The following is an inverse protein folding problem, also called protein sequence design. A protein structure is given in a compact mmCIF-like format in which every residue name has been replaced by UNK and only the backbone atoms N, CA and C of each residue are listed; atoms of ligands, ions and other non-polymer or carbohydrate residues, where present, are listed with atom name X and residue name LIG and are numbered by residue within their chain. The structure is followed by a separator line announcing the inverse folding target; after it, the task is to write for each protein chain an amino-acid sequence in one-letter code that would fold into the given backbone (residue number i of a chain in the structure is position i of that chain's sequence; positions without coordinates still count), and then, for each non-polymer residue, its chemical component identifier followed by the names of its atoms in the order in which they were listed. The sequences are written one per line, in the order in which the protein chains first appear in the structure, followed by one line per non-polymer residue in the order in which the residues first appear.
data_IF_813967826251
#
_entry.id   IF_813967826251
#
_cell.length_a   1.000
_cell.length_b   1.000
_cell.length_c   1.000
_cell.angle_alpha   90.00
_cell.angle_beta   90.00
_cell.angle_gamma   90.00
#
_symmetry.space_group_name_H-M   'P 1'
#
loop_
_entity.id
_entity.type
_entity.pdbx_description
1 polymer ?
#
# COMPACT_ATOMS: atom_id res chain seq x y z
N UNK A 1 4.85 14.66 -10.95
CA UNK A 1 5.09 12.99 -10.90
C UNK A 1 5.84 12.18 -10.07
N UNK A 2 6.83 12.81 -9.52
CA UNK A 2 7.64 11.75 -8.16
C UNK A 2 6.77 12.14 -6.59
N UNK A 3 6.15 13.01 -6.39
CA UNK A 3 5.44 13.42 -5.41
C UNK A 3 4.34 12.59 -4.95
N UNK A 4 3.97 12.34 -6.41
CA UNK A 4 2.33 11.22 -6.51
C UNK A 4 2.81 9.79 -6.32
N UNK A 5 3.65 9.31 -6.67
CA UNK A 5 4.20 7.99 -6.78
C UNK A 5 5.03 7.59 -5.25
N UNK A 6 5.72 8.79 -4.43
CA UNK A 6 5.62 9.07 -3.14
C UNK A 6 4.17 8.40 -2.37
N UNK A 7 3.32 9.36 -2.30
CA UNK A 7 2.12 9.10 -1.89
C UNK A 7 1.30 7.57 -2.47
N UNK A 8 1.33 7.40 -3.54
CA UNK A 8 1.46 5.90 -3.80
C UNK A 8 1.56 4.79 -2.73
N UNK A 9 3.02 4.96 -3.05
CA UNK A 9 3.74 4.14 -2.18
C UNK A 9 3.16 4.06 -0.53
N UNK A 10 3.01 4.98 -0.04
CA UNK A 10 2.99 5.25 1.36
C UNK A 10 1.49 4.38 1.51
N UNK A 11 1.03 4.94 0.84
CA UNK A 11 -0.73 3.98 0.16
C UNK A 11 -1.00 3.17 0.61
N UNK A 12 0.26 2.36 -0.21
CA UNK A 12 -0.07 0.78 -0.52
C UNK A 12 1.08 -0.02 0.83
N UNK A 13 2.07 0.86 1.57
CA UNK A 13 2.55 0.29 2.33
C UNK A 13 1.76 0.42 3.57
N UNK A 14 1.12 1.65 3.80
CA UNK A 14 -0.11 1.92 4.64
C UNK A 14 -1.41 0.88 5.13
N UNK A 15 -1.99 0.32 3.84
CA UNK A 15 -2.89 -0.54 3.10
C UNK A 15 -2.54 -2.07 4.03
N UNK A 16 -1.47 -2.23 3.03
CA UNK A 16 -0.74 -3.49 3.57
C UNK A 16 -0.77 -3.79 5.44
N UNK A 17 0.19 -2.59 5.80
CA UNK A 17 -0.04 -2.47 7.14
C UNK A 17 -1.53 -2.68 8.33
N UNK A 18 -2.16 -2.28 7.42
CA UNK A 18 -3.55 -2.47 8.32
C UNK A 18 -4.18 -3.25 7.80
N UNK A 19 -4.05 -4.13 7.26
CA UNK A 19 -4.74 -5.26 6.49
C UNK A 19 -4.11 -6.79 7.36
N UNK A 20 -2.60 -6.55 7.74
CA UNK A 20 -2.36 -7.30 8.49
C UNK A 20 -2.49 -6.88 9.66
N UNK A 21 -2.46 -6.12 10.25
CA UNK A 21 -3.33 -5.41 11.66
C UNK A 21 -4.73 -6.20 11.75
N UNK A 22 -5.10 -6.69 10.89
CA UNK A 22 -6.93 -7.51 10.78
C UNK A 22 -6.23 -8.97 11.63
N UNK A 23 -5.22 -9.55 10.80
CA UNK A 23 -5.00 -10.83 10.86
C UNK A 23 -5.22 -11.62 12.75
N UNK A 24 -5.95 -12.03 12.94
CA UNK A 24 -5.97 -12.98 14.31
C UNK A 24 -4.95 -14.04 14.14
N UNK A 25 -3.65 -14.02 15.21
CA UNK A 25 -2.43 -15.12 15.21
C UNK A 25 -1.41 -14.42 15.18
N UNK A 26 -0.90 -14.28 16.39
CA UNK A 26 1.00 -13.86 16.59
C UNK A 26 1.65 -14.39 15.13
N UNK A 27 1.55 -15.40 14.83
CA UNK A 27 2.00 -16.55 14.10
C UNK A 27 2.02 -16.33 12.72
N UNK A 28 0.73 -16.13 12.21
CA UNK A 28 -0.20 -15.82 10.83
C UNK A 28 1.14 -14.46 10.64
N UNK A 29 0.24 -13.44 11.81
CA UNK A 29 0.97 -11.84 11.34
C UNK A 29 2.46 -11.79 11.06
N UNK A 30 3.31 -12.55 11.52
CA UNK A 30 4.96 -12.72 11.07
C UNK A 30 4.90 -13.22 10.13
N UNK A 31 4.76 -14.21 9.63
CA UNK A 31 4.60 -14.93 8.60
C UNK A 31 3.78 -14.53 7.36
N UNK A 32 2.92 -13.45 7.37
CA UNK A 32 2.49 -12.76 6.10
C UNK A 32 3.28 -11.06 6.20
N UNK A 33 4.14 -10.90 7.40
CA UNK A 33 5.21 -9.29 7.22
C UNK A 33 6.31 -10.26 6.67
N UNK A 34 6.63 -11.23 6.81
CA UNK A 34 8.23 -11.80 6.20
C UNK A 34 8.05 -12.06 4.45
N UNK A 35 6.59 -12.68 4.56
CA UNK A 35 6.52 -12.79 2.96
C UNK A 35 6.74 -11.73 1.63
N UNK A 36 6.08 -11.02 2.01
CA UNK A 36 6.49 -9.64 0.95
C UNK A 36 8.09 -9.37 0.82
N UNK A 37 8.77 -9.42 1.85
CA UNK A 37 10.30 -10.13 1.87
C UNK A 37 10.96 -10.63 1.39
N UNK A 38 10.20 -12.08 1.03
CA UNK A 38 11.01 -13.29 0.62
C UNK A 38 10.66 -12.92 -0.77
N UNK A 39 9.57 -12.45 -1.35
CA UNK A 39 9.11 -12.17 -2.56
C UNK A 39 10.50 -11.38 -3.07
N UNK A 40 10.32 -10.13 -2.60
CA UNK A 40 11.38 -9.57 -2.77
C UNK A 40 13.06 -9.82 -3.28
N UNK A 41 13.10 -11.09 -2.01
CA UNK A 41 14.43 -11.79 -2.77
C UNK A 41 14.69 -12.55 -3.45
N UNK A 42 13.43 -13.35 -4.06
CA UNK A 42 12.87 -13.92 -5.25
C UNK A 42 13.42 -13.54 -6.12
N UNK A 43 12.91 -11.80 -6.55
CA UNK A 43 13.36 -11.01 -6.99
C UNK A 43 14.37 -10.06 -7.47
N UNK A 44 15.39 -10.84 -7.09
CA UNK A 44 16.63 -10.03 -7.13
C UNK A 44 17.22 -10.45 -8.24
N UNK A 45 17.46 -11.06 -8.62
CA UNK A 45 17.71 -11.50 -10.27
C UNK A 45 17.56 -10.80 -11.33
N UNK A 46 16.12 -10.38 -11.20
CA UNK A 46 15.05 -9.85 -11.84
C UNK A 46 15.57 -8.56 -11.82
N UNK A 47 15.69 -7.96 -10.71
CA UNK A 47 15.99 -6.19 -10.17
C UNK A 47 17.63 -5.97 -10.74
N UNK A 48 19.13 -7.29 -10.65
CA UNK A 48 20.26 -6.60 -10.97
C UNK A 48 20.12 -6.76 -12.37
N UNK A 49 19.31 -7.27 -13.31
CA UNK A 49 19.36 -7.40 -14.88
C UNK A 49 18.65 -6.16 -15.40
N UNK A 50 18.43 -5.36 -14.53
CA UNK A 50 17.38 -4.10 -15.09
C UNK A 50 18.33 -2.73 -15.06
N UNK A 51 18.46 -1.82 -15.83
CA UNK A 51 19.14 -0.26 -15.81
C UNK A 51 18.27 0.33 -15.82
N UNK A 52 18.71 1.65 -15.79
CA UNK A 52 18.01 2.95 -15.54
C UNK A 52 17.54 3.29 -16.96
N UNK A 53 17.96 2.74 -18.40
CA UNK A 53 17.11 2.58 -19.38
C UNK A 53 15.68 1.64 -19.40
N UNK A 54 16.12 0.48 -18.71
CA UNK A 54 14.63 -0.51 -18.54
C UNK A 54 13.65 0.30 -17.66
N UNK A 55 14.17 0.80 -16.87
CA UNK A 55 13.01 1.54 -16.29
C UNK A 55 11.84 2.70 -16.43
N UNK A 56 12.87 3.58 -17.15
CA UNK A 56 12.57 4.35 -18.16
C UNK A 56 11.58 4.41 -19.44
N UNK A 57 12.30 3.54 -20.14
CA UNK A 57 11.42 2.61 -20.85
C UNK A 57 9.67 1.42 -20.39
N UNK A 58 9.85 0.96 -19.38
CA UNK A 58 8.94 0.86 -18.91
C UNK A 58 7.63 1.83 -18.16
N UNK A 59 8.12 2.93 -17.91
CA UNK A 59 7.43 4.12 -17.35
C UNK A 59 6.79 5.11 -18.47
N UNK A 60 7.38 5.27 -19.34
CA UNK A 60 6.95 5.41 -20.74
C UNK A 60 6.15 4.56 -21.88
N UNK A 61 6.17 3.29 -21.04
CA UNK A 61 4.71 2.10 -22.25
C UNK A 61 3.54 2.44 -21.65
N UNK A 62 2.66 3.50 -22.62
CA UNK A 62 1.53 3.53 -21.82
C UNK A 62 0.58 2.51 -22.08
N UNK A 63 0.45 1.43 -22.57
CA UNK A 63 0.00 0.18 -22.26
C UNK A 63 0.04 -0.47 -21.27
N UNK A 64 1.46 -0.47 -20.43
CA UNK A 64 1.73 -1.03 -19.55
C UNK A 64 0.87 -0.59 -18.16
N UNK A 65 1.59 0.81 -18.11
CA UNK A 65 1.01 1.67 -16.87
C UNK A 65 -0.88 1.59 -17.20
N UNK A 66 -1.13 1.48 -18.28
CA UNK A 66 -2.87 1.35 -18.19
C UNK A 66 -2.86 -0.14 -17.39
N UNK A 67 -2.47 -1.31 -18.23
CA UNK A 67 -2.77 -2.31 -17.42
C UNK A 67 -2.34 -2.60 -16.03
N UNK A 68 -1.19 -2.22 -15.42
CA UNK A 68 -1.18 -1.48 -14.06
C UNK A 68 -2.32 -0.83 -13.40
N UNK A 69 -2.69 -0.11 -13.71
CA UNK A 69 -3.83 1.10 -13.53
C UNK A 69 -5.34 0.00 -13.47
N UNK A 70 -5.31 -0.44 -14.25
CA UNK A 70 -6.37 -1.77 -14.08
C UNK A 70 -6.51 -2.83 -13.28
N UNK A 71 -5.10 -3.52 -12.96
CA UNK A 71 -5.06 -4.61 -12.62
C UNK A 71 -5.27 -3.98 -10.89
N UNK A 72 -4.52 -2.61 -10.32
CA UNK A 72 -4.64 -2.30 -9.15
C UNK A 72 -6.29 -2.00 -9.05
N UNK A 73 -7.17 -1.03 -10.06
CA UNK A 73 -8.31 -0.80 -9.52
C UNK A 73 -9.45 -2.75 -9.01
N UNK A 74 -8.58 -3.24 -9.85
CA UNK A 74 -9.44 -4.94 -9.51
C UNK A 74 -8.77 -5.40 -8.59
N UNK A 75 -7.67 -5.02 -7.94
CA UNK A 75 -7.43 -5.73 -6.57
C UNK A 75 -7.89 -4.67 -5.68
N UNK A 76 -7.91 -3.01 -5.64
CA UNK A 76 -8.37 -2.40 -4.69
C UNK A 76 -10.16 -2.81 -4.35
N UNK A 77 -11.08 -2.94 -5.69
CA UNK A 77 -12.17 -3.43 -5.70
C UNK A 77 -12.28 -4.88 -4.57
N UNK A 78 -11.59 -5.98 -5.51
CA UNK A 78 -11.33 -6.69 -4.23
C UNK A 78 -10.73 -6.49 -3.10
N UNK A 79 -10.22 -5.96 -2.77
CA UNK A 79 -9.63 -5.24 -1.25
C UNK A 79 -10.94 -5.27 0.05
N UNK A 80 -11.67 -4.26 -1.12
CA UNK A 80 -13.15 -3.89 -0.42
C UNK A 80 -14.19 -4.71 -0.55
N UNK A 81 -14.14 -5.38 -1.21
CA UNK A 81 -15.26 -6.96 -1.10
C UNK A 81 -14.54 -7.53 0.40
N UNK A 82 -13.39 -8.04 0.09
CA UNK A 82 -13.30 -9.14 1.47
C UNK A 82 -13.50 -8.17 2.08
N UNK A 83 -12.93 -7.40 2.50
CA UNK A 83 -12.85 -6.13 3.90
C UNK A 83 -14.78 -6.62 4.03
N UNK A 84 -15.52 -6.03 3.57
CA UNK A 84 -17.24 -6.28 3.81
C UNK A 84 -17.40 -7.56 3.97
N UNK A 85 -16.83 -9.17 3.56
CA UNK A 85 -16.96 -10.20 3.33
C UNK A 85 -16.46 -10.63 5.17
N UNK A 86 -15.06 -9.99 5.34
CA UNK A 86 -14.56 -10.11 6.46
C UNK A 86 -15.54 -9.68 7.85
N UNK A 87 -15.47 -8.83 7.70
CA UNK A 87 -17.19 -7.67 8.85
C UNK A 87 -18.19 -8.70 8.92
N UNK A 88 -18.59 -9.10 7.84
CA UNK A 88 -19.84 -10.45 8.33
C UNK A 88 -19.00 -11.71 8.72
N UNK A 89 -18.01 -12.01 8.46
CA UNK A 89 -17.83 -13.43 8.74
C UNK A 89 -17.01 -13.70 10.39
N UNK A 90 -16.74 -12.14 10.96
CA UNK A 90 -16.06 -11.94 12.25
C UNK A 90 -17.88 -11.98 12.60
N UNK A 91 -19.15 -12.07 12.15
CA UNK A 91 -20.40 -12.04 13.43
C UNK A 91 -20.79 -13.19 12.82
N UNK A 92 -20.60 -14.21 12.21
CA UNK A 92 -20.44 -15.54 12.11
C UNK A 92 -21.26 -16.37 10.50
N UNK A 93 -19.82 -16.62 9.91
CA UNK A 93 -19.33 -17.31 8.64
C UNK A 93 -18.95 -18.64 8.90
N UNK A 94 -19.14 -19.89 7.77
CA UNK A 94 -18.67 -20.79 7.60
C UNK A 94 -17.54 -21.24 7.03
N UNK A 95 -16.65 -20.72 7.28
CA UNK A 95 -15.36 -20.92 6.56
C UNK A 95 -13.90 -19.99 6.68
N UNK A 96 -13.63 -20.21 8.25
CA UNK A 96 -12.74 -19.57 8.46
C UNK A 96 -11.69 -19.66 8.24
N UNK A 97 -11.04 -20.79 7.77
CA UNK A 97 -9.66 -21.06 7.00
C UNK A 97 -9.05 -20.54 6.19
N UNK A 98 -9.65 -20.92 4.95
CA UNK A 98 -9.60 -20.20 3.62
C UNK A 98 -9.56 -18.63 3.84
N UNK A 99 -10.46 -18.15 4.68
CA UNK A 99 -10.11 -16.53 4.78
C UNK A 99 -8.60 -16.07 5.39
N UNK A 100 -8.56 -16.92 6.23
CA UNK A 100 -6.51 -16.90 7.23
C UNK A 100 -5.75 -16.93 6.28
N UNK A 101 -5.88 -17.93 4.98
CA UNK A 101 -4.98 -18.12 3.83
C UNK A 101 -5.24 -16.39 2.97
N UNK A 102 -5.94 -16.61 2.63
CA UNK A 102 -6.64 -15.43 1.93
C UNK A 102 -5.90 -14.10 1.87
N UNK A 103 -5.91 -14.26 3.50
CA UNK A 103 -5.33 -12.48 4.41
C UNK A 103 -4.07 -12.56 4.38
N UNK A 104 -3.40 -13.81 4.14
CA UNK A 104 -1.68 -13.61 4.46
C UNK A 104 -1.12 -13.57 2.94
N UNK A 105 -1.78 -13.36 2.09
CA UNK A 105 -1.38 -13.07 0.65
C UNK A 105 -0.93 -12.03 0.34
N UNK A 106 0.12 -11.29 -0.18
CA UNK A 106 0.44 -9.85 0.18
C UNK A 106 -0.48 -9.55 -0.96
N UNK A 107 -0.60 -8.18 -1.15
CA UNK A 107 -1.45 -7.41 -2.35
C UNK A 107 -0.24 -7.73 -3.46
N UNK A 108 -0.73 -7.21 -4.37
CA UNK A 108 -0.09 -7.29 -5.66
C UNK A 108 0.74 -5.92 -5.91
N UNK A 109 -0.06 -5.42 -5.52
CA UNK A 109 0.41 -3.86 -5.18
C UNK A 109 1.63 -3.23 -4.45
N UNK A 110 1.66 -4.30 -3.76
CA UNK A 110 3.10 -4.40 -2.11
C UNK A 110 4.13 -4.82 -3.40
N UNK A 111 3.75 -6.21 -3.88
CA UNK A 111 4.78 -6.84 -4.38
C UNK A 111 5.31 -6.07 -5.77
N UNK A 112 4.66 -5.57 -6.59
CA UNK A 112 5.19 -4.43 -7.22
C UNK A 112 6.23 -3.45 -6.58
N UNK A 113 5.58 -2.64 -5.70
CA UNK A 113 6.03 -1.30 -5.15
C UNK A 113 7.75 -2.13 -4.60
N UNK A 114 7.70 -2.89 -3.98
CA UNK A 114 9.15 -3.87 -3.48
C UNK A 114 10.11 -3.89 -4.76
N UNK A 115 9.44 -4.74 -5.41
CA UNK A 115 10.71 -5.07 -6.46
C UNK A 115 11.26 -3.46 -7.57
N UNK A 116 10.14 -2.37 -7.95
CA UNK A 116 10.36 -0.95 -8.42
C UNK A 116 11.36 -0.76 -7.30
N UNK A 117 11.38 -0.57 -5.76
CA UNK A 117 11.94 0.41 -5.08
C UNK A 117 13.40 -0.72 -4.50
N UNK A 118 13.02 -1.95 -4.99
CA UNK A 118 14.55 -2.57 -4.64
C UNK A 118 15.55 -2.41 -5.85
N UNK A 119 14.66 -2.87 -7.29
CA UNK A 119 15.56 -2.14 -8.72
C UNK A 119 15.96 -0.71 -8.66
N UNK A 120 15.42 0.31 -8.09
CA UNK A 120 15.30 1.46 -7.53
C UNK A 120 16.84 1.31 -6.41
N UNK A 121 16.95 1.04 -5.41
CA UNK A 121 17.99 1.15 -4.61
C UNK A 121 19.03 0.87 -5.11
N UNK A 122 19.06 -0.56 -6.23
CA UNK A 122 20.65 -1.11 -6.77
C UNK A 122 20.87 -0.34 -7.35
N UNK A 123 20.30 0.61 -8.44
CA UNK A 123 20.75 2.06 -9.24
C UNK A 123 21.51 2.96 -8.61
N UNK A 124 20.53 3.23 -7.24
CA UNK A 124 21.11 4.34 -7.02
C UNK A 124 22.60 4.72 -5.54
N UNK A 125 22.83 3.23 -5.39
CA UNK A 125 23.84 3.13 -4.44
C UNK A 125 24.59 2.51 -4.93
N UNK A 126 25.71 3.37 -5.18
CA UNK A 126 26.91 2.52 -5.32
C UNK A 126 28.18 2.51 -4.17
N UNK A 127 28.76 0.84 -4.67
CA UNK A 127 30.01 0.75 -4.17
C UNK A 127 29.36 -0.10 -2.86
N UNK A 128 28.49 -0.81 -2.28
CA UNK A 128 28.06 -1.65 -1.91
C UNK A 128 27.58 -3.33 -2.56
N UNK A 129 27.80 -4.11 -2.31
CA UNK A 129 27.09 -5.45 -2.98
C UNK A 129 26.00 -5.25 -3.16
N UNK A 130 25.50 -5.92 -4.35
CA UNK A 130 24.00 -5.59 -4.23
C UNK A 130 23.56 -7.30 -3.48
N UNK A 131 24.10 -8.27 -2.55
CA UNK A 131 23.62 -9.25 -2.04
C UNK A 131 23.40 -8.41 -0.56
N UNK A 132 24.20 -7.51 -0.56
CA UNK A 132 23.91 -7.00 0.83
C UNK A 132 22.58 -6.18 1.08
N UNK A 133 22.66 -5.19 0.00
CA UNK A 133 21.48 -4.53 0.09
C UNK A 133 20.04 -4.65 0.03
N UNK A 134 20.15 -6.10 -1.02
CA UNK A 134 18.94 -7.12 -1.02
C UNK A 134 18.60 -7.32 0.39
N UNK A 135 19.60 -7.79 1.18
CA UNK A 135 19.39 -8.18 2.47
C UNK A 135 18.91 -7.04 3.63
N UNK A 136 19.69 -5.81 3.52
CA UNK A 136 18.53 -4.76 3.77
C UNK A 136 17.29 -4.17 3.74
N UNK A 137 17.11 -4.34 2.49
CA UNK A 137 15.88 -3.82 2.13
C UNK A 137 14.86 -5.32 2.73
N UNK A 138 15.01 -6.29 2.34
CA UNK A 138 14.52 -7.97 2.95
C UNK A 138 13.91 -6.99 4.83
N UNK A 139 14.78 -6.94 5.10
CA UNK A 139 14.87 -6.87 6.91
C UNK A 139 14.34 -5.34 7.10
N UNK A 140 14.77 -4.39 6.29
CA UNK A 140 13.69 -2.72 6.15
C UNK A 140 12.60 -2.91 6.10
N UNK A 141 12.08 -3.51 4.71
CA UNK A 141 10.72 -3.74 4.52
C UNK A 141 9.71 -4.51 5.72
N UNK A 142 10.23 -5.56 5.95
CA UNK A 142 9.70 -6.31 7.27
C UNK A 142 9.48 -5.94 8.56
N UNK A 143 10.77 -5.14 9.05
CA UNK A 143 10.81 -4.12 9.95
C UNK A 143 9.67 -3.11 10.19
N UNK A 144 9.52 -2.54 8.95
CA UNK A 144 8.56 -1.12 8.56
C UNK A 144 6.93 -1.76 8.79
N UNK A 145 7.16 -3.08 7.79
CA UNK A 145 5.62 -3.80 7.82
C UNK A 145 5.22 -3.71 9.67
N UNK A 146 6.38 -4.50 10.23
CA UNK A 146 5.94 -4.83 11.95
C UNK A 146 5.65 -4.09 12.34
N UNK A 147 6.56 -2.82 12.30
CA UNK A 147 6.34 -1.78 13.34
C UNK A 147 5.22 -1.05 12.80
N UNK A 148 4.64 -0.96 11.85
CA UNK A 148 3.72 -0.19 11.19
C UNK A 148 2.36 -1.06 11.70
N UNK A 149 2.17 -1.74 11.31
CA UNK A 149 1.10 -3.15 11.89
C UNK A 149 1.18 -2.92 13.25
N UNK A 150 2.22 -3.57 13.97
CA UNK A 150 1.76 -3.26 16.01
C UNK A 150 1.47 -1.75 16.28
N UNK A 151 2.14 -0.32 15.80
CA UNK A 151 1.49 0.65 15.93
C UNK A 151 0.14 1.04 15.44
N UNK A 152 -0.43 0.62 14.55
CA UNK A 152 -2.07 0.32 14.27
C UNK A 152 -2.25 -0.19 15.31
N UNK A 153 -2.33 -1.83 15.70
CA UNK A 153 -2.70 -2.05 16.80
C UNK A 153 -2.99 -1.90 17.85
N UNK A 154 -1.78 -1.19 18.59
CA UNK A 154 -1.83 -0.25 19.38
C UNK A 154 -2.91 1.11 19.42
N UNK A 155 -2.64 1.81 18.54
CA UNK A 155 -3.37 2.98 18.13
C UNK A 155 -4.26 2.71 18.44
N UNK A 156 -5.66 1.76 17.51
CA UNK A 156 -6.57 1.50 16.98
C UNK A 156 -7.04 0.04 17.41
N UNK A 157 -7.34 -0.23 18.76
CA UNK A 157 -7.47 -1.04 19.53
C UNK A 157 -8.60 -2.00 18.90
N UNK A 158 -9.82 -1.68 18.47
CA UNK A 158 -10.88 -2.16 18.43
C UNK A 158 -11.06 -2.88 16.98
N UNK A 159 -11.21 -4.25 16.13
CA UNK A 159 -11.00 -4.70 15.20
C UNK A 159 -12.11 -3.80 13.68
N UNK A 160 -13.18 -3.20 14.42
CA UNK A 160 -14.16 -3.07 13.45
C UNK A 160 -13.73 -1.58 12.64
N UNK A 161 -12.97 -0.66 13.66
CA UNK A 161 -12.39 0.44 13.07
C UNK A 161 -10.97 0.52 11.93
N UNK A 162 -10.24 -0.47 12.06
CA UNK A 162 -9.27 -1.10 11.46
C UNK A 162 -9.57 -1.33 10.15
N UNK A 163 -10.95 -2.45 9.96
CA UNK A 163 -11.79 -2.85 9.31
C UNK A 163 -12.45 -1.46 8.24
N UNK A 164 -12.75 -0.72 9.08
CA UNK A 164 -13.35 1.18 8.17
C UNK A 164 -12.27 1.32 7.46
N UNK A 165 -11.02 1.93 8.67
CA UNK A 165 -9.76 2.31 8.19
C UNK A 165 -9.23 1.56 6.65
N UNK A 166 -8.87 0.30 6.43
CA UNK A 166 -8.91 -0.35 5.89
C UNK A 166 -9.67 0.07 4.34
N UNK A 167 -10.83 -0.39 4.36
CA UNK A 167 -12.30 0.10 3.51
C UNK A 167 -11.76 1.85 2.97
N UNK A 168 -11.48 2.69 3.62
CA UNK A 168 -11.36 4.36 3.50
C UNK A 168 -9.81 4.00 2.40
N UNK A 169 -9.02 3.69 3.13
CA UNK A 169 -7.67 3.40 2.31
C UNK A 169 -7.37 2.84 0.99
N UNK A 170 -8.47 1.74 0.85
CA UNK A 170 -8.50 0.83 -0.20
C UNK A 170 -9.38 1.75 -1.11
N UNK A 171 -10.56 2.69 -0.92
CA UNK A 171 -11.25 3.43 -1.53
C UNK A 171 -10.26 4.82 -1.76
N UNK A 172 -9.43 5.11 -1.49
CA UNK A 172 -8.52 6.06 -1.36
C UNK A 172 -7.73 5.87 -2.85
N UNK A 173 -6.93 4.56 -2.40
CA UNK A 173 -6.30 4.04 -3.55
C UNK A 173 -7.03 3.60 -4.63
N UNK A 174 -8.13 3.20 -5.13
CA UNK A 174 -9.05 3.04 -5.83
C UNK A 174 -9.51 4.81 -6.26
N UNK A 175 -9.09 5.29 -6.22
CA UNK A 175 -9.21 7.03 -6.72
C UNK A 175 -7.72 7.32 -7.16
N UNK A 176 -6.68 6.81 -6.58
CA UNK A 176 -5.79 7.61 -7.25
C UNK A 176 -5.11 6.53 -8.20
N UNK A 177 -5.59 5.01 -8.62
CA UNK A 177 -5.30 4.00 -9.48
C UNK A 177 -6.01 4.62 -11.02
N UNK A 178 -7.49 4.91 -10.61
CA UNK A 178 -8.52 5.90 -11.46
C UNK A 178 -7.63 7.24 -12.35
N UNK A 179 -6.98 7.66 -11.73
CA UNK A 179 -6.27 8.82 -11.90
C UNK A 179 -4.37 8.55 -12.65
N UNK A 180 -4.48 7.57 -12.11
CA UNK A 180 -3.11 6.61 -12.73
C UNK A 180 -2.37 7.37 -13.89
N UNK A 181 -3.19 6.63 -14.99
CA UNK A 181 -3.30 7.05 -16.16
C UNK A 181 -3.20 8.30 -16.81
N UNK A 182 -4.24 9.41 -15.95
CA UNK A 182 -4.17 10.85 -15.99
C UNK A 182 -2.99 11.37 -16.14
N UNK A 183 -2.40 11.43 -14.91
CA UNK A 183 -1.37 11.38 -14.03
C UNK A 183 -0.11 11.22 -15.40
N UNK A 184 0.29 9.44 -15.05
CA UNK A 184 1.31 9.25 -15.87
C UNK A 184 1.88 10.15 -17.43
N UNK A 185 0.59 10.39 -18.29
CA UNK A 185 0.70 10.66 -19.41
C UNK A 185 0.97 11.68 -19.52
N UNK A 186 0.77 13.28 -18.62
CA UNK A 186 0.97 14.19 -18.50
C UNK A 186 0.14 15.25 -19.23
N UNK A 187 -0.54 14.56 -20.26
CA UNK A 187 -0.89 15.26 -21.46
C UNK A 187 -2.11 15.13 -21.17
N UNK A 188 -2.68 16.89 -21.27
CA UNK A 188 -4.26 17.66 -21.16
C UNK A 188 -5.20 16.48 -21.75
N UNK A 189 -5.78 15.42 -21.27
CA UNK A 189 -7.11 14.78 -21.89
C UNK A 189 -7.51 15.71 -22.96
N UNK A 190 -7.20 15.54 -24.09
CA UNK A 190 -7.66 17.12 -25.00
C UNK A 190 -9.26 17.61 -25.17
N UNK A 191 -9.96 16.53 -24.29
CA UNK A 191 -11.47 17.29 -24.00
C UNK A 191 -11.33 17.75 -22.24
N UNK A 192 -10.51 18.04 -21.61
CA UNK A 192 -10.60 18.40 -20.55
C UNK A 192 -9.46 19.15 -20.17
N UNK A 193 -9.20 20.43 -19.81
CA UNK A 193 -8.33 21.37 -18.70
C UNK A 193 -8.20 21.13 -18.06
N UNK A 194 -7.86 19.99 -17.27
CA UNK A 194 -7.61 19.55 -15.90
C UNK A 194 -6.19 19.69 -16.03
N UNK A 195 -5.72 20.92 -15.39
CA UNK A 195 -4.10 21.12 -15.20
C UNK A 195 -4.11 20.46 -13.22
N UNK A 196 -3.21 19.83 -13.75
CA UNK A 196 -2.93 18.88 -11.59
C UNK A 196 -1.79 20.15 -11.22
N UNK A 197 -2.83 20.80 -10.58
CA UNK A 197 -2.55 21.61 -9.35
C UNK A 197 -1.89 20.74 -8.25
N UNK A 198 -0.48 20.64 -8.06
CA UNK A 198 0.14 20.10 -7.24
C UNK A 198 0.04 21.03 -5.55
N UNK A 199 -0.23 22.18 -5.98
CA UNK A 199 -0.49 23.02 -4.62
C UNK A 199 -2.05 22.74 -3.51
N UNK A 200 -3.15 22.71 -4.90
CA UNK A 200 -4.32 22.38 -4.43
C UNK A 200 -4.47 20.82 -3.92
N UNK A 201 -3.31 19.78 -4.58
CA UNK A 201 -3.38 17.91 -3.95
C UNK A 201 -2.98 18.33 -2.24
N UNK A 202 -1.98 19.28 -2.62
CA UNK A 202 -0.83 19.13 -1.44
C UNK A 202 -1.57 19.90 -0.16
N UNK A 203 -2.28 20.94 -0.41
CA UNK A 203 -3.51 21.68 0.42
C UNK A 203 -4.47 20.56 1.24
N UNK A 204 -5.37 20.00 0.09
CA UNK A 204 -6.38 19.35 0.55
C UNK A 204 -5.94 17.69 1.07
N UNK A 205 -4.38 17.60 0.97
CA UNK A 205 -3.94 16.34 1.56
C UNK A 205 -3.68 16.79 2.78
N UNK A 206 -3.25 17.68 3.11
CA UNK A 206 -2.73 18.45 4.85
C UNK A 206 -4.09 18.42 5.17
N UNK A 207 -4.99 19.23 4.76
CA UNK A 207 -6.20 19.03 5.33
C UNK A 207 -7.36 18.46 5.87
N UNK A 208 -6.85 17.18 5.27
CA UNK A 208 -7.90 16.04 5.17
C UNK A 208 -7.00 15.07 6.50
N UNK A 209 -5.51 15.59 6.31
CA UNK A 209 -4.60 14.59 7.42
C UNK A 209 -4.98 15.75 8.80
N UNK A 210 -5.29 16.66 8.51
CA UNK A 210 -5.71 17.76 9.89
C UNK A 210 -7.18 17.49 10.56
N UNK A 211 -8.11 17.30 9.50
CA UNK A 211 -9.20 17.08 9.94
C UNK A 211 -9.26 15.38 10.39
N UNK A 212 -8.37 14.17 9.80
CA UNK A 212 -8.25 13.10 10.50
C UNK A 212 -7.82 12.98 11.89
N UNK A 213 -6.90 13.86 12.31
CA UNK A 213 -6.24 13.92 13.55
C UNK A 213 -7.04 14.57 15.01
N UNK A 214 -7.90 15.61 14.45
CA UNK A 214 -8.61 16.72 14.98
C UNK A 214 -10.03 15.42 15.27
N UNK A 215 -10.33 14.43 14.19
CA UNK A 215 -11.33 13.53 14.53
C UNK A 215 -10.50 12.91 15.65
N UNK A 216 -9.60 12.01 15.50
CA UNK A 216 -8.86 11.36 16.31
C UNK A 216 -8.68 11.57 17.93
N UNK A 217 -8.68 12.99 17.88
CA UNK A 217 -8.62 13.80 19.27
C UNK A 217 -9.75 13.63 20.15
N UNK A 218 -11.06 14.23 18.92
CA UNK A 218 -11.99 14.55 19.41
C UNK A 218 -12.47 12.62 20.00
N UNK A 219 -12.30 12.12 18.92
CA UNK A 219 -13.28 10.44 19.63
C UNK A 219 -11.92 10.04 21.06
N UNK A 220 -10.91 10.24 20.97
CA UNK A 220 -10.34 9.91 22.02
C UNK A 220 -10.96 10.46 23.34
N UNK A 221 -11.20 11.66 23.28
CA UNK A 221 -11.81 12.56 24.47
C UNK A 221 -13.19 12.03 24.75
N UNK A 222 -14.23 12.16 23.67
CA UNK A 222 -15.28 10.99 23.93
C UNK A 222 -15.34 10.17 24.71
N UNK A 223 -14.36 8.90 24.26
CA UNK A 223 -14.84 7.95 24.64
C UNK A 223 -13.48 7.89 26.11
N UNK A 224 -12.91 8.50 26.41
CA UNK A 224 -12.66 8.98 28.10
C UNK A 224 -13.26 9.70 28.69
N UNK A 225 -14.73 10.47 28.21
CA UNK A 225 -15.39 10.46 29.49
C UNK A 225 -16.74 9.15 29.24
N UNK A 226 -16.92 8.25 29.19
CA UNK A 226 -17.68 7.17 28.95
C UNK A 226 -17.20 5.80 29.75
N UNK A 227 -16.04 6.25 30.75
CA UNK A 227 -15.40 5.22 31.39
C UNK A 227 -14.90 5.91 32.66
#
# INVERSE_FOLDING_TARGET
MKLLLIIFLITIVLLSAIRLSLLKGKKLQWLAIIIPGLISLGFYNFSLQQNNQTLDWLLQQDNLVSAIAIALTFEAIFIIFLTVVQIKSYYKIKYPNLWKWISVIPSFQLIIAYIFLQTYLFLKIDGHSFSLLEMYFFLGSSLTLGILTLSIQTIIKKWEFRAELQALIAMFQLLIAMFLPLIARGKRVGFTQITVDYLSIGFVTLLITLISVLGYFIYKRKNKQLT
#
